data_IF_900095627851
#
_entry.id   IF_900095627851
#
_cell.length_a   1.000
_cell.length_b   1.000
_cell.length_c   1.000
_cell.angle_alpha   90.00
_cell.angle_beta   90.00
_cell.angle_gamma   90.00
#
_symmetry.space_group_name_H-M   'P 1'
#
loop_
_entity.id
_entity.type
_entity.pdbx_description
1 polymer ?
#
# COMPACT_ATOMS: atom_id res chain seq x y z
N UNK A 1 -4.72 -1.93 13.56
CA UNK A 1 -5.11 -0.57 13.21
C UNK A 1 -5.65 0.32 14.53
N UNK A 2 -5.54 -0.21 15.48
CA UNK A 2 -6.21 0.55 16.84
C UNK A 2 -7.58 0.84 16.84
N UNK A 3 -8.36 -0.05 15.65
CA UNK A 3 -10.04 -0.49 16.20
C UNK A 3 -10.11 -1.18 16.55
N UNK A 4 -11.62 -1.21 16.73
CA UNK A 4 -12.15 -2.38 17.90
C UNK A 4 -12.05 -3.93 17.01
N UNK A 5 -11.85 -4.90 18.06
CA UNK A 5 -12.19 -6.14 17.31
C UNK A 5 -13.52 -6.90 16.60
N UNK A 6 -13.26 -6.99 15.91
CA UNK A 6 -14.58 -7.03 14.73
C UNK A 6 -15.15 -5.63 13.86
N UNK A 7 -14.03 -4.67 14.38
CA UNK A 7 -14.60 -3.51 13.39
C UNK A 7 -14.73 -3.65 11.92
N UNK A 8 -15.74 -2.70 11.02
CA UNK A 8 -15.03 -2.90 9.53
C UNK A 8 -14.41 -2.44 9.54
N UNK A 9 -12.96 -2.85 8.20
CA UNK A 9 -12.21 -1.81 7.05
C UNK A 9 -12.49 -2.16 5.65
N UNK A 10 -11.92 -1.32 5.08
CA UNK A 10 -12.56 -1.53 3.64
C UNK A 10 -10.77 -1.83 3.55
N UNK A 11 -10.99 -3.03 2.35
CA UNK A 11 -9.99 -3.81 1.72
C UNK A 11 -9.65 -3.04 0.41
N UNK A 12 -8.61 -3.24 0.06
CA UNK A 12 -8.32 -3.20 -1.57
C UNK A 12 -6.92 -3.69 -2.10
N UNK A 13 -7.19 -4.33 -2.90
CA UNK A 13 -5.73 -5.15 -3.73
C UNK A 13 -5.30 -4.32 -5.18
N UNK A 14 -4.69 -3.43 -4.72
CA UNK A 14 -4.22 -3.09 -6.16
C UNK A 14 -2.75 -3.33 -6.74
N UNK A 15 -2.66 -3.46 -8.07
CA UNK A 15 -1.24 -3.54 -9.18
C UNK A 15 -1.10 -2.83 -9.71
N UNK A 16 -0.27 -2.46 -9.41
CA UNK A 16 0.53 -1.07 -10.04
C UNK A 16 1.48 -1.59 -11.10
N UNK A 17 0.92 -0.95 -12.56
CA UNK A 17 2.05 -1.08 -13.45
C UNK A 17 3.10 -0.23 -14.61
N UNK A 18 3.92 -0.25 -14.76
CA UNK A 18 4.69 0.83 -15.58
C UNK A 18 5.04 0.04 -17.51
N UNK A 19 4.65 0.72 -17.91
CA UNK A 19 4.89 0.02 -19.73
C UNK A 19 3.79 -1.37 -19.26
N UNK A 20 3.04 -1.96 -19.14
CA UNK A 20 2.58 -3.14 -18.96
C UNK A 20 2.96 -3.97 -18.07
N UNK A 21 4.25 -3.03 -17.19
CA UNK A 21 4.91 -4.54 -16.02
C UNK A 21 4.56 -4.09 -15.13
N UNK A 22 3.50 -5.82 -14.18
CA UNK A 22 3.37 -4.80 -12.53
C UNK A 22 4.60 -4.75 -12.06
N UNK A 23 4.42 -3.51 -11.28
CA UNK A 23 5.99 -3.26 -10.20
C UNK A 23 5.45 -3.21 -8.81
N UNK A 24 4.35 -3.31 -8.28
CA UNK A 24 3.73 -3.31 -7.38
C UNK A 24 2.61 -3.72 -6.64
N UNK A 25 2.49 -5.11 -6.10
CA UNK A 25 1.01 -5.27 -5.25
C UNK A 25 0.58 -4.39 -3.86
N UNK A 26 -0.19 -4.02 -4.10
CA UNK A 26 -0.42 -2.77 -2.97
C UNK A 26 -1.99 -3.76 -1.97
N UNK A 27 -1.83 -4.01 -0.96
CA UNK A 27 -2.95 -4.38 -0.06
C UNK A 27 -2.82 -3.33 0.53
N UNK A 28 -3.83 -3.09 0.88
CA UNK A 28 -4.22 -1.73 2.21
C UNK A 28 -6.01 -1.73 3.17
N UNK A 29 -5.80 -1.32 3.99
CA UNK A 29 -7.15 -1.81 4.62
C UNK A 29 -7.32 0.15 5.09
N UNK A 30 -8.18 0.40 4.92
CA UNK A 30 -8.67 1.69 5.21
C UNK A 30 -9.71 2.10 6.59
N UNK A 31 -9.57 2.75 7.15
CA UNK A 31 -10.83 3.18 8.32
C UNK A 31 -11.91 3.92 7.36
N UNK A 32 -12.78 3.45 7.65
CA UNK A 32 -14.13 3.47 6.90
C UNK A 32 -14.00 5.58 7.28
N UNK A 33 -14.06 5.73 8.45
CA UNK A 33 -14.28 6.74 9.41
C UNK A 33 -13.30 7.87 8.92
N UNK A 34 -12.45 7.57 8.26
CA UNK A 34 -11.48 8.60 7.53
C UNK A 34 -11.07 8.79 6.25
N UNK A 35 -12.06 7.73 5.66
CA UNK A 35 -12.66 8.04 3.89
C UNK A 35 -13.65 6.88 3.63
N UNK A 36 -15.08 7.29 3.61
CA UNK A 36 -16.17 6.44 3.88
C UNK A 36 -16.46 6.15 2.08
N UNK A 37 -16.13 7.04 1.46
CA UNK A 37 -16.36 6.80 -0.23
C UNK A 37 -14.78 5.60 -1.03
N UNK A 38 -14.05 5.36 -0.12
CA UNK A 38 -13.10 4.87 -0.28
C UNK A 38 -13.08 3.64 -1.53
N UNK A 39 -14.52 2.64 -1.14
CA UNK A 39 -14.75 1.78 -2.05
C UNK A 39 -15.26 1.87 -3.62
N UNK A 40 -16.15 2.99 -3.33
CA UNK A 40 -16.44 3.45 -4.80
C UNK A 40 -15.71 4.59 -5.77
N UNK A 41 -13.96 4.33 -5.12
CA UNK A 41 -12.98 5.02 -5.93
C UNK A 41 -12.61 4.82 -7.54
N UNK A 42 -12.35 4.47 -8.42
CA UNK A 42 -11.95 4.23 -9.86
C UNK A 42 -10.70 3.90 -9.73
N UNK A 43 -9.51 2.97 -9.31
CA UNK A 43 -8.14 3.29 -8.95
C UNK A 43 -7.62 3.05 -10.67
N UNK A 44 -8.77 3.06 -11.64
CA UNK A 44 -7.69 3.01 -12.82
C UNK A 44 -7.68 4.61 -13.09
N UNK A 45 -8.23 5.43 -12.54
CA UNK A 45 -7.69 6.97 -12.84
C UNK A 45 -7.47 7.42 -11.71
N UNK A 46 -7.37 7.26 -10.20
CA UNK A 46 -6.60 7.76 -9.42
C UNK A 46 -5.92 6.78 -7.92
N UNK A 47 -4.70 7.05 -7.68
CA UNK A 47 -4.25 5.91 -6.84
C UNK A 47 -4.57 6.42 -5.16
N UNK A 48 -4.80 5.34 -4.34
CA UNK A 48 -5.29 4.77 -3.13
C UNK A 48 -4.56 5.97 -2.53
N UNK A 49 -3.53 6.46 -2.68
CA UNK A 49 -2.69 7.79 -1.86
C UNK A 49 -3.17 8.74 -1.99
N UNK A 50 -3.75 9.14 -3.44
CA UNK A 50 -4.22 10.26 -4.25
C UNK A 50 -5.35 10.68 -3.43
N UNK A 51 -6.39 9.60 -3.70
CA UNK A 51 -7.64 9.86 -3.15
C UNK A 51 -7.56 10.17 -1.61
N UNK A 52 -6.66 9.61 -0.76
CA UNK A 52 -6.91 9.63 0.51
C UNK A 52 -6.16 11.03 1.54
N UNK A 53 -5.55 11.17 0.65
CA UNK A 53 -4.47 12.96 0.53
C UNK A 53 -5.80 14.16 0.68
N UNK A 54 -6.94 13.76 -0.69
CA UNK A 54 -7.67 14.31 -0.88
C UNK A 54 -8.85 14.77 0.36
N UNK A 55 -9.09 13.40 0.65
CA UNK A 55 -10.57 13.31 1.82
C UNK A 55 -9.99 13.16 3.49
N UNK A 56 -8.56 13.49 4.05
CA UNK A 56 -7.87 13.23 4.94
C UNK A 56 -7.02 14.35 5.14
N UNK A 57 -6.52 14.58 6.59
CA UNK A 57 -5.33 15.59 7.14
C UNK A 57 -4.44 14.30 7.41
N UNK A 58 -3.43 13.93 6.69
CA UNK A 58 -2.25 13.29 7.07
C UNK A 58 -1.33 13.96 8.32
N UNK A 59 -1.43 13.31 9.65
CA UNK A 59 -0.16 13.96 10.73
C UNK A 59 0.78 12.93 11.15
N UNK A 60 1.00 11.74 10.46
CA UNK A 60 1.87 10.53 10.69
C UNK A 60 1.99 9.77 9.80
N UNK A 61 3.20 9.02 9.14
CA UNK A 61 3.45 7.90 8.65
C UNK A 61 4.49 7.23 9.47
N UNK A 62 4.38 6.01 9.11
CA UNK A 62 5.03 5.00 9.48
C UNK A 62 5.60 4.11 8.74
N UNK A 63 7.02 3.32 8.30
CA UNK A 63 6.92 2.60 7.33
C UNK A 63 8.42 1.78 7.82
N UNK A 64 8.18 0.77 7.39
CA UNK A 64 9.57 0.00 7.38
C UNK A 64 9.54 -1.13 6.33
N UNK A 65 11.09 -1.07 5.58
CA UNK A 65 11.04 -1.63 4.84
C UNK A 65 11.91 -3.28 5.20
N UNK A 66 11.84 -4.42 4.61
CA UNK A 66 12.60 -5.34 4.46
C UNK A 66 12.39 -6.29 3.26
N UNK A 67 13.20 -7.27 3.07
CA UNK A 67 13.59 -8.12 2.15
C UNK A 67 12.95 -9.34 1.99
N UNK A 68 12.14 -9.87 1.02
CA UNK A 68 10.85 -11.12 1.79
C UNK A 68 10.64 -11.90 0.58
N UNK A 69 10.26 -12.78 0.10
CA UNK A 69 9.20 -13.85 -1.24
C UNK A 69 8.29 -13.31 -0.69
N UNK A 70 7.20 -13.15 -1.88
CA UNK A 70 6.28 -12.99 -1.74
C UNK A 70 5.28 -14.16 -1.23
N UNK A 71 3.84 -13.85 -0.89
CA UNK A 71 2.72 -14.60 -0.48
C UNK A 71 2.05 -15.23 -1.86
N UNK A 72 1.75 -16.19 -2.24
CA UNK A 72 1.08 -17.01 -3.49
C UNK A 72 0.20 -16.03 -4.28
N UNK A 73 -0.45 -15.09 -3.90
CA UNK A 73 -1.65 -14.87 -4.56
C UNK A 73 -0.82 -13.28 -4.87
N UNK A 74 0.19 -12.41 -4.04
CA UNK A 74 0.92 -11.64 -4.41
C UNK A 74 2.24 -12.07 -5.70
N UNK A 75 2.65 -13.45 -5.87
CA UNK A 75 3.42 -13.89 -7.07
C UNK A 75 2.31 -13.98 -8.34
N UNK A 76 1.59 -14.47 -8.10
CA UNK A 76 0.37 -14.51 -8.92
C UNK A 76 0.09 -13.05 -9.88
N UNK A 77 -0.10 -12.39 -8.80
CA UNK A 77 -0.68 -11.24 -9.36
C UNK A 77 0.86 -10.28 -9.60
N UNK A 78 2.04 -10.46 -9.15
CA UNK A 78 2.57 -9.76 -10.04
C UNK A 78 3.27 -10.98 -11.05
N UNK A 79 2.98 -11.67 -11.51
CA UNK A 79 3.69 -13.05 -12.68
C UNK A 79 4.88 -13.10 -12.07
N UNK A 80 5.09 -13.47 -10.93
CA UNK A 80 6.56 -13.82 -10.44
C UNK A 80 6.98 -15.45 -9.61
N UNK A 81 8.04 -15.72 -9.44
CA UNK A 81 8.04 -17.17 -8.60
C UNK A 81 7.82 -16.96 -7.40
N UNK A 82 7.41 -17.50 -6.61
CA UNK A 82 7.67 -17.58 -4.62
C UNK A 82 8.56 -17.24 -4.41
N UNK A 83 10.01 -17.44 -4.98
CA UNK A 83 10.91 -17.63 -4.51
C UNK A 83 11.94 -16.06 -4.83
N UNK A 84 11.32 -15.84 -5.92
CA UNK A 84 12.02 -14.23 -6.36
C UNK A 84 11.67 -13.19 -4.92
N UNK A 85 13.28 -12.65 -4.61
CA UNK A 85 13.79 -12.13 -3.56
C UNK A 85 12.01 -10.61 -4.03
N UNK A 86 11.82 -9.79 -2.89
CA UNK A 86 11.03 -8.73 -2.72
C UNK A 86 11.36 -7.74 -2.44
N UNK A 87 11.39 -6.29 -2.34
CA UNK A 87 11.19 -4.86 -1.16
C UNK A 87 9.42 -5.12 -1.13
N UNK A 88 9.39 -5.18 0.32
CA UNK A 88 8.13 -5.55 1.21
C UNK A 88 7.96 -4.22 1.92
N UNK A 89 7.26 -3.14 1.74
CA UNK A 89 6.95 -2.24 2.34
C UNK A 89 5.64 -2.24 3.31
N UNK A 90 6.11 -1.79 4.68
CA UNK A 90 4.72 -1.92 5.50
C UNK A 90 4.57 -0.58 5.96
N UNK A 91 3.39 0.05 5.49
CA UNK A 91 3.21 1.11 5.90
C UNK A 91 1.90 1.91 6.81
N UNK A 92 1.94 2.74 7.41
CA UNK A 92 0.53 3.43 8.16
C UNK A 92 1.15 4.82 8.39
N UNK A 93 -0.97 4.99 7.53
CA UNK A 93 -0.42 6.51 7.83
C UNK A 93 -1.60 6.94 8.90
N UNK A 94 -1.57 8.61 9.29
CA UNK A 94 -2.58 8.50 11.00
C UNK A 94 -2.99 10.23 10.69
N UNK A 95 -4.18 10.13 11.21
CA UNK A 95 -4.34 11.58 11.71
C UNK A 95 -4.05 11.76 12.99
N UNK A 96 -4.08 12.79 13.89
CA UNK A 96 -3.86 13.16 15.15
C UNK A 96 -4.71 12.51 15.98
N UNK A 97 -6.02 12.21 15.57
CA UNK A 97 -6.84 10.96 16.43
C UNK A 97 -7.12 9.46 16.13
N UNK A 98 -6.37 9.29 14.71
CA UNK A 98 -7.15 8.06 14.28
C UNK A 98 -6.07 7.33 13.38
N UNK A 99 -5.68 6.34 13.10
CA UNK A 99 -5.28 5.26 12.03
C UNK A 99 -5.93 5.00 10.67
N UNK A 100 -5.46 5.93 9.50
CA UNK A 100 -5.81 6.46 8.41
C UNK A 100 -6.24 4.78 7.47
N UNK A 101 -4.90 4.20 7.48
CA UNK A 101 -4.56 3.15 6.33
C UNK A 101 -3.35 2.17 7.06
N UNK A 102 -3.32 0.95 7.07
CA UNK A 102 -2.16 0.03 7.24
C UNK A 102 -1.82 -0.81 5.70
N UNK A 103 -1.00 -0.38 4.98
CA UNK A 103 -0.69 -0.99 3.38
C UNK A 103 0.66 -2.09 3.99
N UNK A 104 0.53 -2.95 2.84
CA UNK A 104 1.73 -3.85 2.59
C UNK A 104 2.24 -3.24 1.30
N UNK A 105 3.10 -3.05 0.38
CA UNK A 105 3.33 -3.14 -0.64
C UNK A 105 4.60 -3.89 -0.73
N UNK A 106 4.60 -4.79 -2.04
CA UNK A 106 5.52 -5.59 -2.56
C UNK A 106 5.39 -4.96 -3.61
N UNK A 107 6.88 -5.16 -4.09
CA UNK A 107 7.65 -4.69 -5.13
C UNK A 107 8.85 -5.99 -5.45
N UNK A 108 8.82 -6.23 -6.41
CA UNK A 108 9.81 -7.10 -7.09
C UNK A 108 11.36 -6.96 -7.43
N UNK A 109 11.68 -7.46 -6.75
CA UNK A 109 13.23 -6.82 -6.45
C UNK A 109 13.94 -6.55 -7.96
N UNK A 110 13.86 -7.48 -9.03
CA UNK A 110 14.73 -7.42 -10.27
C UNK A 110 14.06 -5.70 -10.93
N UNK A 111 12.81 -5.67 -10.42
CA UNK A 111 11.97 -4.60 -11.17
C UNK A 111 12.03 -3.14 -10.38
N UNK A 112 12.76 -3.35 -9.16
CA UNK A 112 12.08 -1.81 -8.17
C UNK A 112 13.21 -1.87 -7.51
N UNK A 113 13.94 -0.59 -7.23
CA UNK A 113 15.14 -0.20 -6.25
C UNK A 113 14.53 1.28 -5.57
N UNK A 114 15.23 1.34 -4.43
CA UNK A 114 14.89 2.42 -3.86
C UNK A 114 16.23 3.42 -4.06
N UNK A 115 16.15 4.49 -4.13
CA UNK A 115 17.43 5.41 -4.28
C UNK A 115 17.21 6.74 -3.60
N UNK A 116 18.60 7.29 -2.99
CA UNK A 116 18.39 8.55 -2.52
C UNK A 116 19.20 9.47 -2.35
N UNK A 117 18.97 10.52 -2.03
CA UNK A 117 20.19 11.44 -2.33
C UNK A 117 20.17 12.32 -0.92
N UNK A 118 21.52 12.87 -0.54
CA UNK A 118 21.55 13.74 0.94
C UNK A 118 22.67 14.70 0.33
N UNK A 119 21.91 16.18 0.14
CA UNK A 119 22.94 17.56 0.02
C UNK A 119 22.66 17.96 1.00
N UNK A 120 24.02 18.37 1.92
CA UNK A 120 23.86 18.82 3.36
C UNK A 120 23.55 20.44 2.91
#
# INVERSE_FOLDING_TARGET
MGLAAGARVFHSVVVHHENGVPLQCEERHVNPDCCPSYLEADFTRVTPTQLLFATTTLWRAQYAIEASVPRAVEARLLGIGRQQPCLVVNRSTHTREATITVARLVHPGHRYGLQGEFQP
#
